data_IF_783672334427
#
_entry.id   IF_783672334427
#
_cell.length_a   1.000
_cell.length_b   1.000
_cell.length_c   1.000
_cell.angle_alpha   90.00
_cell.angle_beta   90.00
_cell.angle_gamma   90.00
#
_symmetry.space_group_name_H-M   'P 1'
#
loop_
_entity.id
_entity.type
_entity.pdbx_description
1 polymer ?
#
# COMPACT_ATOMS: atom_id res chain seq x y z
N UNK A 1 18.62 -15.68 10.95
CA UNK A 1 18.47 -15.14 12.42
C UNK A 1 16.86 -14.64 12.01
N UNK A 2 16.29 -13.96 11.29
CA UNK A 2 14.75 -13.27 11.52
C UNK A 2 13.86 -14.37 11.06
N UNK A 3 13.90 -15.80 10.55
CA UNK A 3 13.40 -16.83 10.35
C UNK A 3 12.84 -17.54 11.43
N UNK A 4 11.24 -18.36 11.90
CA UNK A 4 10.74 -19.06 12.35
C UNK A 4 11.24 -20.20 12.27
N UNK A 5 11.57 -21.21 13.36
CA UNK A 5 11.76 -22.30 13.27
C UNK A 5 10.85 -23.60 12.18
N UNK A 6 11.46 -24.63 12.08
CA UNK A 6 10.94 -25.25 10.93
C UNK A 6 9.86 -26.10 11.65
N UNK A 7 8.63 -26.05 10.97
CA UNK A 7 7.48 -27.15 11.32
C UNK A 7 7.67 -28.51 10.74
N UNK A 8 7.83 -29.71 11.51
CA UNK A 8 7.58 -31.19 10.80
C UNK A 8 6.88 -31.10 10.43
N UNK A 9 6.37 -31.94 9.22
CA UNK A 9 5.53 -32.54 8.90
C UNK A 9 5.71 -33.90 7.36
N UNK A 10 5.44 -34.83 8.18
CA UNK A 10 5.72 -35.99 7.57
C UNK A 10 7.47 -35.92 7.08
N UNK A 11 8.12 -36.16 8.29
CA UNK A 11 9.30 -36.26 7.76
C UNK A 11 9.95 -34.96 7.27
N UNK A 12 9.32 -33.72 6.89
CA UNK A 12 9.91 -32.71 6.10
C UNK A 12 10.05 -31.72 6.98
N UNK A 13 10.90 -30.79 6.51
CA UNK A 13 10.73 -29.48 7.04
C UNK A 13 10.12 -28.41 6.36
N UNK A 14 8.98 -27.91 7.11
CA UNK A 14 8.55 -26.14 6.56
C UNK A 14 8.99 -25.06 7.03
N UNK A 15 9.25 -23.84 6.59
CA UNK A 15 9.50 -22.87 7.19
C UNK A 15 8.58 -21.96 6.48
N UNK A 16 8.18 -21.04 7.30
CA UNK A 16 7.32 -19.78 7.27
C UNK A 16 7.72 -19.18 5.99
N UNK A 17 7.57 -18.57 5.40
CA UNK A 17 8.45 -17.62 4.19
C UNK A 17 8.12 -16.14 4.84
N UNK A 18 9.83 -16.18 5.28
CA UNK A 18 10.13 -14.83 5.22
C UNK A 18 9.88 -13.61 4.23
N UNK A 19 10.05 -13.78 3.02
CA UNK A 19 9.76 -13.00 1.66
C UNK A 19 9.18 -13.79 0.43
N UNK A 20 8.82 -13.50 -0.53
CA UNK A 20 7.57 -13.59 -1.89
C UNK A 20 8.87 -13.84 -2.62
N UNK A 21 9.98 -13.81 -2.59
CA UNK A 21 11.03 -13.63 -3.70
C UNK A 21 11.44 -15.07 -4.22
N UNK A 22 11.80 -15.86 -3.98
CA UNK A 22 11.63 -17.34 -4.15
C UNK A 22 11.22 -17.89 -4.74
N UNK A 23 9.62 -17.56 -4.54
CA UNK A 23 8.31 -18.37 -5.31
C UNK A 23 8.04 -17.36 -6.57
N UNK A 24 8.12 -16.02 -6.51
CA UNK A 24 8.23 -15.48 -7.78
C UNK A 24 8.94 -15.99 -8.86
N UNK A 25 10.53 -16.53 -8.39
CA UNK A 25 11.44 -17.18 -9.07
C UNK A 25 10.84 -18.66 -9.23
N UNK A 26 10.26 -19.13 -8.84
CA UNK A 26 9.34 -20.45 -9.03
C UNK A 26 8.45 -20.34 -10.17
N UNK A 27 8.10 -19.59 -10.15
CA UNK A 27 7.01 -19.24 -11.47
C UNK A 27 7.74 -18.66 -12.64
N UNK A 28 8.48 -17.81 -12.17
CA UNK A 28 9.50 -17.47 -13.42
C UNK A 28 10.12 -18.84 -14.00
N UNK A 29 10.49 -20.10 -13.48
CA UNK A 29 11.04 -21.08 -14.56
C UNK A 29 10.03 -22.17 -14.83
N UNK A 30 8.57 -21.96 -14.66
CA UNK A 30 7.46 -22.84 -15.05
C UNK A 30 7.66 -22.57 -16.49
N UNK A 31 8.21 -21.49 -17.18
CA UNK A 31 8.27 -21.95 -19.01
C UNK A 31 9.53 -21.17 -19.07
N UNK A 32 10.05 -21.27 -20.64
CA UNK A 32 10.83 -20.62 -20.88
C UNK A 32 10.48 -19.24 -21.75
N UNK A 33 11.24 -17.86 -21.34
CA UNK A 33 10.98 -16.47 -21.94
C UNK A 33 11.96 -15.96 -22.88
N UNK A 34 11.38 -14.85 -23.49
CA UNK A 34 11.80 -14.39 -24.90
C UNK A 34 12.66 -13.16 -24.05
N UNK A 35 13.44 -12.49 -25.04
CA UNK A 35 13.86 -11.08 -24.36
C UNK A 35 12.70 -10.62 -25.01
N UNK A 36 11.26 -10.93 -25.81
CA UNK A 36 10.15 -10.19 -26.24
C UNK A 36 9.03 -10.00 -25.48
N UNK A 37 9.31 -11.12 -24.36
CA UNK A 37 8.36 -11.47 -23.05
C UNK A 37 8.61 -10.36 -21.73
N UNK A 38 9.27 -9.70 -21.99
CA UNK A 38 10.20 -8.89 -20.82
C UNK A 38 9.77 -7.55 -21.10
N UNK A 39 9.72 -6.54 -20.38
CA UNK A 39 9.29 -6.88 -18.86
C UNK A 39 8.10 -7.81 -18.46
N UNK A 40 8.36 -8.73 -17.79
CA UNK A 40 7.23 -9.19 -16.73
C UNK A 40 6.96 -8.87 -15.44
N UNK A 41 5.82 -8.05 -14.86
CA UNK A 41 5.17 -7.29 -13.59
C UNK A 41 4.87 -8.55 -13.25
N UNK A 42 5.22 -9.39 -11.76
CA UNK A 42 3.89 -9.76 -11.13
C UNK A 42 3.65 -9.47 -9.50
N UNK A 43 2.88 -8.84 -9.10
CA UNK A 43 2.55 -8.52 -7.53
C UNK A 43 1.63 -9.28 -7.52
N UNK A 44 1.98 -9.70 -6.08
CA UNK A 44 1.39 -10.39 -4.69
C UNK A 44 1.11 -9.87 -3.38
N UNK A 45 -0.13 -9.75 -3.28
CA UNK A 45 -0.20 -9.58 -1.75
C UNK A 45 0.23 -10.57 -0.93
N UNK A 46 1.06 -10.64 -0.80
CA UNK A 46 2.34 -11.49 -0.15
C UNK A 46 2.28 -11.78 1.13
N UNK A 47 1.63 -12.58 2.34
CA UNK A 47 1.46 -12.95 3.31
C UNK A 47 3.13 -13.46 3.93
N UNK A 48 3.94 -12.75 4.66
CA UNK A 48 5.02 -13.17 5.04
C UNK A 48 5.16 -13.01 6.36
N UNK A 49 6.28 -13.85 7.26
CA UNK A 49 6.40 -14.25 8.22
C UNK A 49 7.84 -13.51 8.87
N UNK A 50 7.90 -12.69 10.17
CA UNK A 50 9.78 -12.97 10.46
C UNK A 50 9.56 -12.33 11.97
N UNK A 51 10.60 -13.37 12.29
CA UNK A 51 10.97 -13.80 14.05
C UNK A 51 11.59 -12.52 14.65
N UNK A 52 10.77 -11.57 14.48
CA UNK A 52 10.85 -10.36 15.68
C UNK A 52 11.25 -10.38 16.83
N UNK A 53 11.93 -10.43 17.56
CA UNK A 53 12.27 -10.13 19.17
C UNK A 53 10.71 -9.51 19.41
N UNK A 54 10.66 -9.97 20.60
CA UNK A 54 8.78 -9.41 21.21
C UNK A 54 8.97 -7.77 21.68
N UNK A 55 10.24 -7.99 22.36
CA UNK A 55 10.36 -6.33 22.93
C UNK A 55 10.90 -5.08 22.25
N UNK A 56 10.25 -5.82 20.39
CA UNK A 56 10.37 -4.54 19.48
C UNK A 56 8.88 -4.41 18.73
N UNK A 57 8.20 -5.35 19.33
CA UNK A 57 6.55 -5.51 18.71
C UNK A 57 6.15 -4.14 19.10
N UNK A 58 5.36 -3.17 18.31
CA UNK A 58 4.75 -2.03 18.34
C UNK A 58 3.40 -2.11 16.95
N UNK A 59 2.00 -2.72 18.09
CA UNK A 59 0.70 -2.39 17.29
C UNK A 59 0.85 -2.73 15.81
N UNK A 60 0.76 -2.11 14.91
CA UNK A 60 0.76 -2.20 13.75
C UNK A 60 1.63 -2.18 13.09
N UNK A 61 2.55 -0.97 13.65
CA UNK A 61 3.81 -0.69 12.87
C UNK A 61 4.92 -1.82 13.07
N UNK A 62 5.23 -2.24 13.71
CA UNK A 62 6.02 -3.56 13.35
C UNK A 62 5.65 -4.93 13.99
N UNK A 63 5.02 -5.53 13.56
CA UNK A 63 4.34 -7.11 13.65
C UNK A 63 5.62 -8.27 13.07
N UNK A 64 4.91 -9.42 13.54
CA UNK A 64 5.82 -10.38 13.01
C UNK A 64 5.40 -11.61 11.63
N UNK A 65 4.19 -11.35 11.86
CA UNK A 65 2.79 -11.56 10.26
C UNK A 65 2.42 -10.00 9.36
N UNK A 66 2.80 -9.64 8.46
CA UNK A 66 2.40 -8.81 7.17
C UNK A 66 2.40 -8.99 6.01
N UNK A 67 1.25 -8.55 5.42
CA UNK A 67 1.09 -8.99 3.89
C UNK A 67 1.65 -7.71 3.17
N UNK A 68 2.68 -7.47 2.19
CA UNK A 68 3.27 -6.60 1.53
C UNK A 68 2.45 -6.59 0.15
N UNK A 69 1.97 -5.07 -0.31
CA UNK A 69 1.76 -4.79 -1.98
C UNK A 69 3.35 -5.67 -2.84
N UNK A 70 3.72 -6.51 -2.58
CA UNK A 70 5.11 -7.45 -3.15
C UNK A 70 5.17 -7.31 -4.69
N UNK A 71 6.36 -7.00 -5.33
CA UNK A 71 6.18 -7.33 -6.76
C UNK A 71 7.45 -7.75 -7.04
N UNK A 72 7.98 -8.55 -8.03
CA UNK A 72 9.13 -9.10 -8.71
C UNK A 72 9.03 -8.17 -10.38
N UNK A 73 9.93 -8.25 -10.61
CA UNK A 73 9.55 -7.12 -12.09
C UNK A 73 11.20 -7.89 -12.52
N UNK A 74 10.94 -9.03 -13.40
CA UNK A 74 11.79 -9.53 -14.86
C UNK A 74 11.98 -8.50 -15.71
N UNK A 75 13.63 -8.29 -16.21
CA UNK A 75 13.57 -7.48 -17.31
C UNK A 75 14.91 -7.61 -18.05
N UNK A 76 15.42 -6.85 -18.77
CA UNK A 76 16.37 -7.30 -19.40
C UNK A 76 17.32 -5.87 -18.76
N UNK A 77 18.66 -5.89 -18.88
CA UNK A 77 19.59 -5.00 -17.94
C UNK A 77 19.17 -3.92 -18.54
N UNK A 78 19.01 -3.44 -20.63
CA UNK A 78 18.66 -2.19 -21.05
C UNK A 78 17.08 -1.55 -20.60
N UNK A 79 16.04 -2.76 -19.59
CA UNK A 79 14.48 -1.61 -19.43
C UNK A 79 15.00 -1.65 -18.13
N UNK A 80 15.89 -2.27 -17.28
CA UNK A 80 15.83 -1.50 -15.92
C UNK A 80 15.94 -0.64 -15.73
N UNK A 81 16.51 0.81 -16.53
CA UNK A 81 16.42 2.33 -15.79
C UNK A 81 14.72 2.51 -16.10
N UNK A 82 14.08 2.02 -17.13
CA UNK A 82 12.56 2.38 -17.39
C UNK A 82 12.09 1.80 -16.67
N UNK A 83 12.23 0.98 -15.62
CA UNK A 83 11.35 0.02 -14.45
C UNK A 83 11.45 0.55 -13.30
N UNK A 84 12.48 0.85 -13.11
CA UNK A 84 13.04 2.00 -11.68
C UNK A 84 12.28 3.20 -11.55
N UNK A 85 12.46 4.09 -12.93
CA UNK A 85 11.76 5.22 -12.68
C UNK A 85 9.85 5.15 -12.84
N UNK A 86 9.74 4.19 -13.53
CA UNK A 86 8.35 3.39 -13.30
C UNK A 86 7.66 3.37 -12.11
N UNK A 87 8.44 2.70 -11.45
CA UNK A 87 8.06 2.58 -10.02
C UNK A 87 8.17 3.54 -8.94
N UNK A 88 9.37 4.24 -9.22
CA UNK A 88 9.26 5.46 -8.51
C UNK A 88 8.23 6.29 -8.38
N UNK A 89 7.64 6.35 -9.94
CA UNK A 89 6.42 7.34 -10.37
C UNK A 89 4.75 6.69 -9.75
N UNK A 90 5.13 5.46 -9.74
CA UNK A 90 4.09 4.24 -8.96
C UNK A 90 4.50 4.49 -7.45
N UNK A 91 5.02 4.71 -7.03
CA UNK A 91 5.43 4.91 -5.64
C UNK A 91 4.41 6.50 -5.22
N UNK A 92 5.27 7.59 -5.80
CA UNK A 92 5.04 8.84 -5.60
C UNK A 92 3.08 9.33 -6.34
N UNK A 93 2.68 7.99 -6.86
CA UNK A 93 1.01 8.49 -7.21
C UNK A 93 0.63 7.96 -5.87
N UNK A 94 1.17 6.61 -5.13
CA UNK A 94 0.62 5.92 -4.48
C UNK A 94 0.40 6.66 -2.82
N UNK A 95 1.62 7.49 -2.53
CA UNK A 95 1.87 8.49 -1.72
C UNK A 95 1.22 9.67 -1.70
N UNK A 96 1.13 9.89 -2.60
CA UNK A 96 0.07 11.29 -2.45
C UNK A 96 -1.21 11.13 -2.73
N UNK A 97 -2.18 9.92 -3.24
CA UNK A 97 -2.88 9.32 -3.47
C UNK A 97 -3.44 9.54 -1.80
N UNK A 98 -2.65 8.57 -0.85
CA UNK A 98 -2.87 8.43 0.09
C UNK A 98 -2.61 10.01 1.10
N UNK A 99 -2.35 10.76 0.89
CA UNK A 99 -2.24 12.45 1.40
C UNK A 99 -0.40 12.24 1.85
N UNK A 100 0.26 11.84 1.88
CA UNK A 100 1.87 11.83 2.07
C UNK A 100 2.41 12.40 1.14
N UNK A 101 2.24 13.61 1.48
CA UNK A 101 3.26 14.63 0.75
C UNK A 101 4.71 15.00 0.89
N UNK A 102 4.86 15.26 2.08
CA UNK A 102 6.33 14.75 2.79
C UNK A 102 6.98 12.98 3.07
N UNK A 103 7.93 12.78 2.18
CA UNK A 103 8.83 11.89 2.31
C UNK A 103 9.96 11.67 2.08
N UNK A 104 11.36 10.97 3.20
CA UNK A 104 12.20 11.01 3.28
C UNK A 104 12.55 9.82 1.86
N UNK A 105 13.82 10.45 0.59
CA UNK A 105 14.33 9.10 0.11
C UNK A 105 16.05 8.33 0.24
N UNK A 106 15.75 7.77 0.21
CA UNK A 106 17.50 7.24 0.94
C UNK A 106 18.06 6.18 -0.55
N UNK A 107 18.71 6.17 -0.81
CA UNK A 107 19.91 5.32 -1.44
C UNK A 107 20.37 4.38 -0.57
N UNK A 108 20.43 3.42 -0.01
CA UNK A 108 20.43 2.01 0.47
C UNK A 108 21.91 1.31 -0.12
N UNK A 109 23.17 1.43 0.31
CA UNK A 109 24.11 1.05 -0.26
C UNK A 109 25.39 0.33 0.19
N UNK A 110 26.54 -0.56 0.01
CA UNK A 110 26.87 -1.35 0.59
C UNK A 110 27.83 -0.67 1.39
N UNK A 111 28.06 -1.06 2.63
CA UNK A 111 29.15 -0.23 3.51
C UNK A 111 31.04 -0.36 3.39
N UNK A 112 31.31 0.79 3.46
CA UNK A 112 33.31 -0.02 2.55
C UNK A 112 33.67 -0.87 3.78
N UNK A 113 34.30 -2.09 3.54
CA UNK A 113 34.83 -2.58 4.07
C UNK A 113 34.20 -4.33 4.70
N UNK A 114 32.60 -4.08 4.17
CA UNK A 114 31.63 -5.18 4.94
C UNK A 114 31.41 -6.27 3.79
N UNK A 115 32.30 -6.53 3.03
CA UNK A 115 31.82 -7.42 1.58
C UNK A 115 31.17 -8.62 1.90
N UNK A 116 31.91 -9.00 2.92
CA UNK A 116 30.95 -10.46 3.76
C UNK A 116 30.02 -10.74 3.98
N UNK A 117 28.89 -9.14 4.64
CA UNK A 117 27.93 -8.90 4.58
C UNK A 117 26.86 -9.12 3.56
N UNK A 118 28.07 -9.27 2.49
CA UNK A 118 26.78 -8.70 1.28
C UNK A 118 27.27 -10.19 0.32
N UNK A 119 26.24 -10.74 -1.08
CA UNK A 119 26.46 -11.19 -2.10
C UNK A 119 26.65 -10.96 -3.21
N UNK A 120 26.82 -11.62 -4.13
CA UNK A 120 27.44 -11.08 -5.33
C UNK A 120 29.07 -10.47 -5.57
N UNK A 121 29.09 -10.29 -6.70
CA UNK A 121 30.28 -9.25 -7.20
C UNK A 121 30.34 -8.10 -7.19
N UNK A 122 31.30 -7.30 -7.16
CA UNK A 122 31.57 -5.63 -7.25
C UNK A 122 30.84 -5.08 -7.98
N UNK A 123 31.23 -5.43 -9.40
CA UNK A 123 31.04 -4.49 -10.70
C UNK A 123 29.32 -4.94 -10.97
N UNK A 124 28.67 -5.89 -10.40
CA UNK A 124 27.30 -6.48 -10.40
C UNK A 124 26.52 -5.58 -9.52
N UNK A 125 26.76 -5.05 -8.37
CA UNK A 125 26.50 -3.99 -7.76
C UNK A 125 27.34 -2.68 -7.99
N UNK A 126 28.24 -2.30 -8.10
CA UNK A 126 28.44 -0.99 -9.11
C UNK A 126 27.21 -0.83 -9.99
N UNK A 127 26.75 -1.84 -11.10
CA UNK A 127 25.85 -1.53 -12.14
C UNK A 127 24.43 -1.49 -11.18
N UNK A 128 24.17 -2.01 -10.14
CA UNK A 128 22.96 -1.84 -9.30
C UNK A 128 22.54 -0.46 -9.01
N UNK A 129 23.51 -0.28 -8.32
CA UNK A 129 24.15 1.24 -7.52
C UNK A 129 23.62 2.16 -8.45
N UNK A 130 24.39 2.41 -9.73
CA UNK A 130 24.34 3.34 -10.51
C UNK A 130 22.90 3.58 -11.03
N UNK A 131 22.51 2.30 -11.91
CA UNK A 131 21.06 2.34 -12.35
C UNK A 131 20.27 3.14 -11.23
N UNK A 132 20.08 2.86 -10.10
CA UNK A 132 19.17 3.15 -8.67
C UNK A 132 19.62 4.77 -9.14
N UNK A 133 21.01 4.99 -8.75
CA UNK A 133 21.12 6.30 -8.77
C UNK A 133 20.65 7.50 -9.85
N UNK A 134 21.10 6.88 -11.24
CA UNK A 134 20.82 7.36 -12.78
C UNK A 134 19.69 7.47 -12.71
N UNK A 135 18.31 6.93 -12.35
CA UNK A 135 17.16 6.94 -12.15
C UNK A 135 16.06 8.00 -10.94
N UNK A 136 17.42 7.95 -10.18
CA UNK A 136 17.03 8.92 -8.93
C UNK A 136 17.22 10.41 -9.80
N UNK A 137 18.76 10.64 -10.10
CA UNK A 137 18.97 12.10 -11.01
C UNK A 137 18.00 12.44 -11.95
N UNK A 138 17.58 11.34 -12.86
CA UNK A 138 17.16 11.44 -13.89
C UNK A 138 15.53 12.43 -13.37
N UNK A 139 15.11 11.88 -12.38
CA UNK A 139 13.86 12.51 -11.56
C UNK A 139 13.91 13.60 -10.78
N UNK A 140 15.13 14.21 -10.81
CA UNK A 140 15.78 15.13 -10.02
C UNK A 140 15.02 15.24 -8.30
N UNK A 141 14.96 13.97 -7.94
CA UNK A 141 14.74 13.96 -6.50
C UNK A 141 16.08 14.07 -5.90
N UNK A 142 15.90 14.43 -4.94
CA UNK A 142 17.08 14.34 -3.55
C UNK A 142 16.55 13.22 -2.88
N UNK A 143 17.92 13.08 -2.27
CA UNK A 143 17.83 11.66 -1.57
C UNK A 143 19.24 11.57 -1.13
N UNK A 144 19.14 10.73 0.51
CA UNK A 144 20.34 10.48 1.12
C UNK A 144 21.05 9.28 1.12
N UNK A 145 22.29 9.24 0.50
CA UNK A 145 23.18 8.21 0.98
C UNK A 145 23.25 7.26 1.72
N UNK A 146 23.00 6.36 2.20
CA UNK A 146 22.94 5.22 3.39
C UNK A 146 23.97 4.23 2.95
N UNK A 147 25.10 4.39 3.34
CA UNK A 147 26.06 3.41 3.36
C UNK A 147 25.64 2.34 4.76
N UNK A 148 25.95 1.24 4.33
CA UNK A 148 25.96 -0.26 5.01
C UNK A 148 24.34 -0.78 5.42
N UNK A 149 23.05 0.16 5.28
CA UNK A 149 22.09 0.14 5.00
C UNK A 149 21.60 -0.53 3.53
N UNK A 150 22.06 -1.28 2.69
CA UNK A 150 21.73 -2.03 1.83
C UNK A 150 21.40 -3.35 1.98
N UNK A 151 20.38 -4.41 1.65
CA UNK A 151 20.11 -5.61 2.05
C UNK A 151 21.18 -6.04 1.18
N UNK A 152 21.47 -7.59 2.02
CA UNK A 152 22.52 -8.32 1.83
C UNK A 152 22.62 -9.08 0.20
N UNK A 153 21.55 -9.01 -0.66
CA UNK A 153 21.34 -9.26 -2.17
C UNK A 153 21.49 -7.95 -3.00
N UNK A 154 21.23 -6.57 -2.34
CA UNK A 154 21.41 -5.85 -3.76
C UNK A 154 21.41 -4.08 -3.02
N UNK A 155 21.65 -2.99 -3.81
CA UNK A 155 20.96 -1.77 -3.23
C UNK A 155 19.96 -1.46 -3.23
N UNK A 156 19.16 -0.66 -2.52
CA UNK A 156 17.87 -0.51 -2.68
C UNK A 156 17.28 0.95 -2.42
N UNK A 157 16.35 1.56 -3.32
CA UNK A 157 15.86 3.30 -3.11
C UNK A 157 14.80 2.94 -1.98
N UNK A 158 14.83 3.34 -0.94
CA UNK A 158 13.89 3.42 0.34
C UNK A 158 13.10 4.87 0.46
N UNK A 159 11.90 4.43 0.48
CA UNK A 159 10.98 5.77 1.16
C UNK A 159 10.40 5.64 2.45
N UNK A 160 10.98 6.48 3.18
CA UNK A 160 10.45 6.99 4.66
C UNK A 160 9.05 7.75 4.50
N UNK A 161 7.93 7.46 5.21
CA UNK A 161 6.72 8.01 5.31
C UNK A 161 7.04 8.62 6.90
N UNK A 162 7.02 9.81 7.05
CA UNK A 162 6.80 10.40 8.55
C UNK A 162 5.37 10.04 9.12
N UNK A 163 5.58 10.22 10.37
CA UNK A 163 4.22 10.15 10.87
C UNK A 163 4.36 11.62 11.72
N UNK A 164 2.89 11.46 12.17
CA UNK A 164 2.42 12.64 13.00
C UNK A 164 3.67 12.98 14.22
N UNK A 165 4.76 12.29 14.74
CA UNK A 165 5.38 12.65 15.75
C UNK A 165 6.73 12.81 14.67
N UNK A 166 6.91 12.95 13.56
CA UNK A 166 7.98 12.82 12.68
C UNK A 166 9.31 11.43 12.59
N UNK A 167 8.37 10.85 13.10
CA UNK A 167 9.12 9.19 13.01
C UNK A 167 8.65 8.82 11.76
N UNK A 168 10.38 8.43 10.96
CA UNK A 168 10.36 7.96 9.87
C UNK A 168 9.98 6.18 10.15
N UNK A 169 8.79 6.13 8.85
CA UNK A 169 8.84 4.75 9.17
C UNK A 169 8.77 4.03 7.49
N UNK A 170 9.54 3.22 7.44
CA UNK A 170 9.66 2.32 5.88
C UNK A 170 8.61 1.98 4.89
N UNK A 171 8.16 2.54 4.23
CA UNK A 171 7.16 2.81 2.71
C UNK A 171 7.88 2.55 1.95
N UNK A 172 7.52 2.51 0.38
CA UNK A 172 7.84 2.43 -0.36
C UNK A 172 9.74 1.55 -0.52
N UNK A 173 9.86 1.07 -1.58
CA UNK A 173 11.04 0.27 -1.58
C UNK A 173 11.72 -0.37 -2.83
N UNK A 174 12.30 -0.30 -3.71
CA UNK A 174 13.00 -0.38 -5.05
C UNK A 174 14.16 -1.09 -4.90
N UNK A 175 14.20 -2.30 -5.25
CA UNK A 175 15.29 -3.09 -5.10
C UNK A 175 16.39 -3.91 -6.00
N UNK A 176 16.89 -3.28 -6.61
CA UNK A 176 17.61 -4.37 -7.71
C UNK A 176 18.62 -5.48 -7.24
N UNK A 177 18.25 -6.58 -7.25
CA UNK A 177 18.88 -7.86 -7.46
C UNK A 177 18.99 -9.02 -8.61
N UNK A 178 20.71 -8.78 -8.97
CA UNK A 178 21.16 -9.57 -9.68
C UNK A 178 21.77 -11.09 -9.34
N UNK A 179 21.72 -11.29 -7.52
CA UNK A 179 22.27 -12.46 -6.84
C UNK A 179 21.10 -13.21 -7.18
N UNK A 180 19.94 -13.60 -6.53
CA UNK A 180 19.46 -14.65 -7.11
C UNK A 180 18.72 -14.97 -8.18
N UNK A 181 19.01 -14.06 -9.52
CA UNK A 181 18.86 -14.68 -10.83
C UNK A 181 20.01 -15.28 -11.60
N UNK A 182 21.26 -15.67 -10.65
CA UNK A 182 22.38 -15.88 -10.67
C UNK A 182 22.56 -17.16 -9.95
N UNK A 183 22.07 -17.37 -8.55
CA UNK A 183 21.57 -18.85 -7.69
C UNK A 183 20.52 -19.17 -8.54
N UNK A 184 19.74 -18.95 -8.81
CA UNK A 184 18.49 -19.75 -9.17
C UNK A 184 18.41 -20.08 -10.75
N UNK A 185 20.01 -19.30 -11.52
CA UNK A 185 20.12 -19.80 -12.92
C UNK A 185 18.52 -19.57 -14.27
N UNK A 186 18.00 -18.30 -13.86
CA UNK A 186 16.80 -17.85 -14.51
C UNK A 186 17.66 -16.86 -15.52
N UNK A 187 17.01 -17.40 -16.62
CA UNK A 187 17.56 -16.18 -18.04
C UNK A 187 15.99 -16.32 -18.76
N UNK A 188 16.70 -15.79 -19.44
CA UNK A 188 15.69 -15.58 -21.14
C UNK A 188 16.53 -15.72 -22.49
N UNK A 189 15.64 -16.28 -23.41
CA UNK A 189 16.55 -16.08 -25.04
C UNK A 189 16.36 -14.81 -25.67
N UNK A 190 17.51 -14.54 -25.88
CA UNK A 190 18.42 -12.87 -26.32
C UNK A 190 18.28 -13.29 -27.74
N UNK A 191 17.62 -12.04 -28.04
CA UNK A 191 17.55 -11.39 -30.25
C UNK A 191 18.48 -12.51 -30.69
N UNK A 192 19.77 -12.43 -29.72
CA UNK A 192 20.58 -13.84 -30.79
C UNK A 192 20.90 -14.82 -30.48
N UNK A 193 19.71 -15.65 -29.58
CA UNK A 193 19.72 -17.05 -29.75
C UNK A 193 19.63 -17.49 -28.63
N UNK A 194 20.85 -16.68 -28.06
CA UNK A 194 21.31 -17.38 -26.83
C UNK A 194 20.50 -17.14 -25.09
N UNK A 195 20.91 -17.67 -24.48
CA UNK A 195 20.80 -17.51 -23.01
C UNK A 195 21.53 -15.87 -21.75
N UNK A 196 20.47 -15.37 -21.98
CA UNK A 196 20.91 -14.37 -21.35
C UNK A 196 20.58 -14.08 -19.52
N UNK A 197 20.74 -13.64 -18.73
CA UNK A 197 20.77 -13.71 -17.34
C UNK A 197 19.25 -12.38 -17.11
N UNK A 198 18.37 -12.53 -16.56
CA UNK A 198 17.62 -11.89 -16.52
C UNK A 198 18.01 -10.65 -15.39
N UNK A 199 17.37 -9.78 -15.24
CA UNK A 199 17.37 -8.97 -13.85
C UNK A 199 16.10 -8.44 -13.20
N UNK A 200 16.37 -9.15 -12.05
CA UNK A 200 14.99 -8.57 -11.01
C UNK A 200 15.07 -7.72 -9.93
N UNK A 201 13.92 -7.22 -10.02
CA UNK A 201 13.74 -5.55 -9.00
C UNK A 201 12.26 -6.20 -8.47
N UNK A 202 12.43 -6.22 -7.26
CA UNK A 202 12.18 -5.87 -6.17
C UNK A 202 11.13 -4.82 -5.73
N UNK A 203 9.96 -4.70 -5.44
CA UNK A 203 9.99 -3.34 -5.30
C UNK A 203 8.29 -3.86 -4.69
N UNK A 204 7.91 -2.89 -3.41
CA UNK A 204 6.82 -2.18 -2.58
C UNK A 204 6.35 -0.99 -2.86
N UNK A 205 5.04 -0.53 -3.10
CA UNK A 205 4.65 0.90 -2.87
C UNK A 205 3.78 1.02 -1.93
N UNK A 206 3.58 0.49 -1.09
CA UNK A 206 3.05 0.95 0.16
C UNK A 206 3.85 0.37 1.14
N UNK A 207 4.60 -0.89 0.93
CA UNK A 207 4.81 -1.70 2.07
C UNK A 207 4.65 -2.27 2.55
N UNK A 208 4.57 -2.87 3.89
CA UNK A 208 3.58 -3.59 4.58
C UNK A 208 2.46 -3.18 5.08
N UNK A 209 1.08 -3.54 4.62
CA UNK A 209 -0.28 -3.05 4.95
C UNK A 209 -0.46 -2.83 6.22
N UNK A 210 -0.29 -3.58 7.19
CA UNK A 210 -0.74 -3.06 8.63
C UNK A 210 0.41 -1.67 9.03
N UNK A 211 1.71 -2.09 8.49
CA UNK A 211 1.95 -0.72 8.90
C UNK A 211 1.79 0.91 7.97
N UNK A 212 1.12 0.39 6.98
CA UNK A 212 0.75 1.19 6.18
C UNK A 212 -0.62 2.12 6.84
N UNK A 213 -0.90 1.06 7.24
CA UNK A 213 -2.72 1.59 7.96
C UNK A 213 -2.36 2.21 8.74
N UNK A 214 -0.87 1.52 9.52
CA UNK A 214 -0.95 1.89 10.96
C UNK A 214 -0.33 3.77 10.78
N UNK A 215 0.07 4.09 9.95
CA UNK A 215 1.17 5.23 9.50
C UNK A 215 -0.66 6.26 8.99
N UNK A 216 -1.49 5.49 8.18
CA UNK A 216 -2.32 6.28 7.78
C UNK A 216 -3.55 6.78 9.25
N UNK A 217 -3.48 5.77 10.07
CA UNK A 217 -4.51 6.34 10.89
C UNK A 217 -3.71 7.29 11.64
N UNK A 218 -2.15 7.73 12.29
CA UNK A 218 -1.70 8.45 12.53
C UNK A 218 -1.67 9.83 12.03
N UNK A 219 -1.46 10.10 10.86
CA UNK A 219 -1.40 10.77 9.48
C UNK A 219 -2.51 11.44 9.58
N UNK A 220 -4.16 10.94 9.76
CA UNK A 220 -5.11 11.40 9.74
C UNK A 220 -5.57 11.76 10.83
N UNK A 221 -5.11 11.02 12.11
CA UNK A 221 -5.52 11.06 13.71
C UNK A 221 -7.29 10.30 13.45
N UNK A 222 -6.86 9.02 12.91
CA UNK A 222 -8.03 8.54 12.46
C UNK A 222 -9.72 9.33 11.70
N UNK A 223 -9.41 10.91 11.57
CA UNK A 223 -10.05 11.62 10.71
C UNK A 223 -9.73 11.48 9.17
N UNK A 224 -10.52 9.95 8.66
CA UNK A 224 -10.07 9.76 7.39
C UNK A 224 -10.86 10.51 6.05
N UNK A 225 -10.06 10.44 5.18
CA UNK A 225 -11.07 11.07 3.21
C UNK A 225 -11.68 10.44 3.45
N UNK A 226 -12.86 10.44 2.78
CA UNK A 226 -14.31 9.73 2.38
C UNK A 226 -13.90 8.56 1.78
N UNK A 227 -13.05 8.52 0.72
CA UNK A 227 -12.97 7.17 -0.11
C UNK A 227 -12.15 6.01 0.64
N UNK A 228 -11.64 6.20 1.82
CA UNK A 228 -10.38 5.60 3.15
C UNK A 228 -11.76 5.15 4.06
N UNK A 229 -12.62 6.17 4.68
CA UNK A 229 -13.26 5.84 5.84
C UNK A 229 -13.75 4.85 5.96
N UNK A 230 -14.05 3.74 6.88
CA UNK A 230 -14.59 2.57 6.82
C UNK A 230 -15.99 2.88 6.91
N UNK A 231 -16.85 3.65 7.17
CA UNK A 231 -17.89 4.38 7.31
C UNK A 231 -18.06 5.07 6.17
N UNK A 232 -18.26 5.63 5.50
CA UNK A 232 -18.47 6.76 4.62
C UNK A 232 -19.64 7.67 5.10
N UNK A 233 -20.92 7.15 5.57
CA UNK A 233 -22.22 7.85 5.40
C UNK A 233 -23.03 7.21 7.07
N UNK A 234 -23.56 7.76 7.22
CA UNK A 234 -24.53 6.96 8.49
C UNK A 234 -26.36 7.73 8.19
N UNK A 235 -26.91 6.74 8.24
CA UNK A 235 -27.95 7.30 7.54
C UNK A 235 -28.67 7.74 9.46
N UNK A 236 -29.30 8.32 9.75
CA UNK A 236 -29.92 8.86 11.49
C UNK A 236 -31.56 8.93 11.01
N UNK A 237 -32.23 7.83 11.06
CA UNK A 237 -34.31 8.12 11.46
C UNK A 237 -34.29 8.89 12.47
N UNK A 238 -35.08 9.81 12.22
CA UNK A 238 -35.50 10.44 13.65
C UNK A 238 -36.31 9.75 14.92
N UNK A 239 -37.54 9.14 13.59
CA UNK A 239 -38.49 7.70 14.49
C UNK A 239 -38.36 6.59 13.11
N UNK A 240 -39.14 5.55 14.38
CA UNK A 240 -39.20 4.24 13.45
C UNK A 240 -39.92 4.26 12.21
N UNK A 241 -40.84 5.32 12.29
CA UNK A 241 -41.81 5.67 10.68
C UNK A 241 -41.01 6.12 9.84
N UNK A 242 -39.59 6.60 10.23
CA UNK A 242 -38.52 7.31 8.80
C UNK A 242 -37.67 6.30 8.14
N UNK A 243 -37.77 4.47 9.21
CA UNK A 243 -36.23 3.73 8.83
C UNK A 243 -36.57 3.27 7.80
N UNK A 244 -37.66 2.88 7.15
CA UNK A 244 -38.24 2.54 5.89
C UNK A 244 -37.41 3.40 4.75
N UNK A 245 -38.04 4.82 4.26
CA UNK A 245 -36.84 5.19 3.73
C UNK A 245 -35.82 5.36 3.88
N UNK A 246 -35.20 5.47 5.20
CA UNK A 246 -33.56 5.49 5.20
C UNK A 246 -33.19 4.06 5.03
N UNK A 247 -33.76 2.92 4.83
CA UNK A 247 -32.95 1.69 4.35
C UNK A 247 -33.04 1.93 2.59
N UNK A 248 -34.04 3.00 2.06
CA UNK A 248 -34.36 3.00 1.24
C UNK A 248 -33.28 3.49 0.46
N UNK A 249 -32.89 4.63 1.53
CA UNK A 249 -31.55 5.37 0.71
C UNK A 249 -30.44 4.71 0.97
N UNK A 250 -30.38 3.87 2.17
CA UNK A 250 -29.05 2.99 2.53
C UNK A 250 -28.48 1.62 1.03
N UNK A 251 -29.99 1.45 0.41
CA UNK A 251 -29.79 0.32 -0.91
C UNK A 251 -29.41 1.21 -2.13
N UNK A 252 -29.51 2.70 -2.22
CA UNK A 252 -29.32 3.57 -3.22
C UNK A 252 -28.25 4.17 -3.44
N UNK A 253 -27.28 4.38 -2.04
CA UNK A 253 -26.12 4.38 -1.96
C UNK A 253 -25.44 3.18 -2.27
N UNK A 254 -25.80 1.69 -1.78
CA UNK A 254 -25.05 0.51 -1.76
C UNK A 254 -24.70 0.44 -3.12
N UNK A 255 -25.89 0.10 -3.46
CA UNK A 255 -25.86 -0.04 -5.14
C UNK A 255 -24.66 0.83 -6.09
N UNK A 256 -24.20 1.69 -5.54
CA UNK A 256 -22.76 2.97 -5.88
C UNK A 256 -21.68 2.94 -5.28
N UNK A 257 -21.52 1.59 -4.29
CA UNK A 257 -20.39 0.87 -4.00
C UNK A 257 -20.32 2.16 -2.74
N UNK A 258 -21.15 3.11 -2.20
CA UNK A 258 -20.86 3.78 -0.68
C UNK A 258 -21.19 2.82 0.34
N UNK A 259 -20.22 3.06 1.06
CA UNK A 259 -20.24 2.43 2.60
C UNK A 259 -21.18 3.02 3.56
N UNK A 260 -22.57 2.91 3.46
CA UNK A 260 -23.08 3.26 4.42
C UNK A 260 -23.90 2.83 5.20
N UNK A 261 -24.18 2.97 6.71
CA UNK A 261 -24.80 2.26 7.58
C UNK A 261 -26.30 3.44 7.97
N UNK A 262 -27.21 2.27 8.59
CA UNK A 262 -28.43 3.05 9.19
C UNK A 262 -28.66 2.83 10.79
N UNK A 263 -28.27 3.79 11.03
CA UNK A 263 -28.64 3.75 12.61
C UNK A 263 -30.14 3.56 13.31
N UNK A 264 -30.79 2.51 13.25
CA UNK A 264 -31.63 2.27 13.72
C UNK A 264 -32.50 2.34 15.21
N UNK A 265 -31.23 2.65 15.92
CA UNK A 265 -31.37 2.45 17.44
C UNK A 265 -32.85 3.33 18.21
N UNK A 266 -32.98 3.18 19.33
CA UNK A 266 -33.95 3.88 19.90
C UNK A 266 -33.47 5.17 21.08
N UNK A 267 -32.42 5.50 20.59
CA UNK A 267 -31.67 6.93 20.70
C UNK A 267 -32.22 8.07 19.96
N UNK A 268 -31.70 8.99 21.18
CA UNK A 268 -32.33 10.22 20.90
C UNK A 268 -31.63 11.06 19.29
N UNK A 269 -32.10 11.94 18.88
CA UNK A 269 -31.10 12.37 17.19
C UNK A 269 -29.54 12.92 17.66
N UNK A 270 -29.93 13.89 18.75
CA UNK A 270 -28.50 14.68 19.19
C UNK A 270 -27.59 13.82 19.53
N UNK A 271 -27.81 12.45 20.40
CA UNK A 271 -26.57 11.23 21.00
C UNK A 271 -26.14 10.54 19.46
N UNK A 272 -27.31 10.38 18.43
CA UNK A 272 -26.80 9.71 17.36
C UNK A 272 -26.06 10.47 16.45
N UNK A 273 -26.19 11.69 16.75
CA UNK A 273 -25.15 12.77 15.57
C UNK A 273 -23.74 12.77 16.69
N UNK A 274 -24.01 12.98 17.58
CA UNK A 274 -23.09 13.11 18.62
C UNK A 274 -21.78 12.03 18.67
N UNK A 275 -22.42 10.62 18.79
CA UNK A 275 -22.06 8.72 18.15
C UNK A 275 -20.91 9.24 16.77
N UNK A 276 -21.71 9.51 15.83
CA UNK A 276 -21.22 9.64 14.91
C UNK A 276 -20.41 10.37 14.08
N UNK A 277 -20.28 12.16 14.97
CA UNK A 277 -19.18 12.48 15.24
C UNK A 277 -18.11 12.46 15.54
N UNK A 278 -18.20 11.41 17.18
CA UNK A 278 -16.73 11.19 17.71
C UNK A 278 -16.43 9.86 16.78
N UNK A 279 -17.09 9.21 16.28
CA UNK A 279 -16.05 7.75 15.10
C UNK A 279 -15.96 8.58 13.78
N UNK A 280 -15.90 9.84 13.96
CA UNK A 280 -15.17 11.04 12.44
C UNK A 280 -15.81 10.33 11.41
N UNK A 281 -16.91 9.98 11.37
CA UNK A 281 -17.53 9.49 9.94
C UNK A 281 -17.82 10.87 9.04
N UNK A 282 -17.39 10.53 8.08
CA UNK A 282 -17.81 12.05 7.01
C UNK A 282 -18.96 12.32 6.91
N UNK A 283 -19.67 11.69 6.46
CA UNK A 283 -21.05 12.50 6.36
C UNK A 283 -22.35 11.62 7.77
N UNK A 284 -22.94 12.79 7.78
CA UNK A 284 -24.12 12.27 8.27
C UNK A 284 -25.43 12.24 8.25
N UNK A 285 -26.55 11.97 7.77
CA UNK A 285 -27.93 12.04 7.34
C UNK A 285 -28.90 11.56 7.95
N UNK A 286 -29.74 13.09 7.76
CA UNK A 286 -30.90 12.86 9.08
C UNK A 286 -32.16 13.00 8.27
N UNK A 287 -32.84 11.89 8.49
CA UNK A 287 -34.22 11.71 7.65
C UNK A 287 -35.29 12.04 8.90
N UNK A 288 -36.00 12.84 8.70
CA UNK A 288 -37.50 13.18 9.60
C UNK A 288 -38.36 13.37 8.04
N UNK A 289 -39.97 13.45 9.21
CA UNK A 289 -40.88 13.44 8.54
C UNK A 289 -40.99 14.36 6.92
N UNK A 290 -40.06 15.64 7.10
CA UNK A 290 -39.75 16.86 5.81
C UNK A 290 -39.33 15.88 4.74
N UNK A 291 -37.75 15.49 5.12
CA UNK A 291 -37.19 14.33 4.23
C UNK A 291 -37.62 13.70 3.52
N UNK A 292 -38.39 12.99 4.07
CA UNK A 292 -39.49 11.60 3.74
C UNK A 292 -40.62 11.97 2.36
N UNK A 293 -41.27 13.13 2.97
CA UNK A 293 -42.16 13.90 2.24
C UNK A 293 -41.74 14.05 0.80
N UNK A 294 -40.90 15.16 0.66
CA UNK A 294 -39.57 16.02 -0.49
C UNK A 294 -39.09 14.95 -0.98
N UNK A 295 -38.16 13.39 -0.48
CA UNK A 295 -37.52 12.77 -0.98
C UNK A 295 -36.24 13.59 -0.90
N UNK A 296 -35.59 14.00 0.09
CA UNK A 296 -34.44 14.82 0.54
C UNK A 296 -34.00 13.89 1.85
N UNK A 297 -32.76 14.25 1.99
CA UNK A 297 -31.64 14.13 2.70
C UNK A 297 -31.18 14.88 3.82
N UNK A 298 -30.93 15.49 5.14
CA UNK A 298 -30.74 16.62 5.54
C UNK A 298 -29.03 16.24 5.87
N UNK A 299 -28.06 17.04 5.65
CA UNK A 299 -26.46 16.70 5.15
C UNK A 299 -25.87 17.33 5.63
N UNK A 300 -25.57 16.38 7.26
CA UNK A 300 -23.94 17.29 7.96
C UNK A 300 -22.80 16.36 7.89
N UNK A 301 -22.04 16.89 7.47
CA UNK A 301 -20.36 16.57 7.01
C UNK A 301 -19.85 16.88 8.38
N UNK A 302 -18.80 16.68 8.18
CA UNK A 302 -17.51 16.56 9.41
C UNK A 302 -16.99 17.77 8.94
N UNK A 303 -16.80 18.16 8.29
CA UNK A 303 -16.04 19.44 7.84
C UNK A 303 -16.52 20.79 8.32
N UNK A 304 -18.10 20.53 7.22
CA UNK A 304 -18.43 21.85 7.40
C UNK A 304 -19.66 22.00 7.98
N UNK A 305 -20.30 21.00 8.88
CA UNK A 305 -21.53 20.92 9.84
C UNK A 305 -22.73 20.64 9.33
N UNK A 306 -23.51 21.46 9.54
CA UNK A 306 -24.53 21.15 8.86
C UNK A 306 -24.93 22.12 7.38
N UNK A 307 -25.27 20.95 6.51
CA UNK A 307 -25.08 21.34 5.18
C UNK A 307 -26.82 22.01 4.41
N UNK A 308 -27.78 21.16 5.31
CA UNK A 308 -29.12 21.92 5.01
C UNK A 308 -29.63 20.22 4.06
N UNK A 309 -31.32 20.57 3.47
CA UNK A 309 -31.39 19.37 2.80
C UNK A 309 -30.81 19.31 1.56
N UNK A 310 -30.69 18.06 0.81
CA UNK A 310 -30.07 17.81 -0.31
C UNK A 310 -31.45 16.53 -1.16
N UNK A 311 -31.45 16.87 -2.30
CA UNK A 311 -32.31 15.47 -3.10
C UNK A 311 -31.19 14.61 -3.27
N UNK A 312 -31.64 13.05 -3.20
CA UNK A 312 -30.80 12.19 -2.63
C UNK A 312 -29.77 11.86 -4.30
N UNK A 313 -29.93 12.23 -5.03
CA UNK A 313 -29.58 11.83 -6.04
C UNK A 313 -28.33 13.06 -6.34
N UNK A 314 -28.63 14.28 -6.51
CA UNK A 314 -27.60 15.42 -6.02
C UNK A 314 -27.08 14.74 -4.74
N UNK A 315 -26.91 14.56 -3.51
CA UNK A 315 -26.19 14.22 -2.95
C UNK A 315 -25.26 12.94 -3.21
N UNK A 316 -25.98 11.58 -3.69
CA UNK A 316 -24.64 10.67 -4.59
C UNK A 316 -23.69 11.30 -5.58
N UNK A 317 -24.36 12.13 -6.63
CA UNK A 317 -23.36 13.01 -7.26
C UNK A 317 -22.19 13.42 -6.50
N UNK A 318 -22.35 14.16 -5.55
CA UNK A 318 -21.31 15.30 -4.57
C UNK A 318 -20.77 14.28 -4.39
N UNK A 319 -21.22 12.63 -3.50
CA UNK A 319 -19.98 11.59 -3.01
C UNK A 319 -19.30 11.07 -3.92
N UNK A 320 -19.86 10.71 -5.47
CA UNK A 320 -19.11 9.72 -6.02
C UNK A 320 -17.91 10.80 -6.62
N UNK A 321 -18.20 12.22 -6.60
CA UNK A 321 -17.53 13.13 -7.66
C UNK A 321 -16.12 13.21 -6.28
N UNK A 322 -16.51 13.26 -5.03
CA UNK A 322 -15.57 13.29 -3.83
C UNK A 322 -14.53 11.85 -3.82
N UNK A 323 -15.08 10.92 -3.57
CA UNK A 323 -14.49 9.87 -3.18
C UNK A 323 -13.42 9.96 -4.71
N UNK A 324 -14.21 9.97 -6.27
CA UNK A 324 -13.18 9.43 -7.01
C UNK A 324 -11.96 10.60 -7.03
N UNK A 325 -12.22 12.30 -6.85
CA UNK A 325 -10.75 12.93 -6.52
C UNK A 325 -10.14 12.45 -4.90
N UNK A 326 -10.88 11.49 -4.51
CA UNK A 326 -9.98 11.29 -2.98
C UNK A 326 -9.71 12.35 -2.26
N UNK A 327 -10.90 12.97 -2.04
CA UNK A 327 -11.23 14.53 -1.13
C UNK A 327 -11.40 14.09 0.48
#
# INVERSE_FOLDING_TARGET
>A
ESMYSPIEIDEQEYILKPMNCPFAVLIYKTKLHSYRDLPLRWGELGTVYRYERSGVLHGLLRVRGFTQDDAHIFCTPEQLEGEIIGVIELAQFMLSSFGFNEYDIELSVRGKGEKEKYIGRDDVWEHAENALKVALDKKGLKYNRMEGEAKFYGPAIDIKVKDALGRGWQGPTIQVDFNLPERFDINYVGNDGFRHRVVMVHRTVLGAMERFVGCLIEHYAGDFPLWIAPIQIRILPITDAHIDYAKKIQAQLFLKNIRVECDTSNAKISYKIREGTLEKIPYLLIVGDKEVQTGTVAVRSRKKGDEGPFLIDEFIKKVELEIKEKR
#
